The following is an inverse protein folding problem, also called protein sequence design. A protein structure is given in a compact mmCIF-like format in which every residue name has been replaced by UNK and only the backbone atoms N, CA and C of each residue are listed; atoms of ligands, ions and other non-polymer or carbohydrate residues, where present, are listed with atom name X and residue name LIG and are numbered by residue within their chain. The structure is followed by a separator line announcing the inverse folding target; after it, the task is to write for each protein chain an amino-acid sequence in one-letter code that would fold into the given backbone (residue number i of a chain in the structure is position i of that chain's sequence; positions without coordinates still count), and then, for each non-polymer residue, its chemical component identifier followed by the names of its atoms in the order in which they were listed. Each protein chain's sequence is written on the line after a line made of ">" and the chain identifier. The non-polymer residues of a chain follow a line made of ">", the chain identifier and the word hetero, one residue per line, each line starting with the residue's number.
data_IF_033347508981
#
_entry.id   IF_033347508981
#
_cell.length_a   1.000
_cell.length_b   1.000
_cell.length_c   1.000
_cell.angle_alpha   90.00
_cell.angle_beta   90.00
_cell.angle_gamma   90.00
#
_symmetry.space_group_name_H-M   'P 1'
#
loop_
_entity.id
_entity.type
_entity.pdbx_description
1 polymer ?
#
# COMPACT_ATOMS: atom_id res chain seq x y z
N UNK A 1 17.35 7.76 -6.39
CA UNK A 1 17.16 6.44 -5.81
C UNK A 1 17.69 4.89 -6.29
N UNK A 2 19.04 4.42 -5.33
CA UNK A 2 19.06 3.18 -5.53
C UNK A 2 18.88 2.72 -4.00
N UNK A 3 18.59 3.65 -3.28
CA UNK A 3 18.80 3.04 -1.50
C UNK A 3 17.53 1.92 -0.91
N UNK A 4 16.44 1.91 -2.02
CA UNK A 4 15.11 1.24 -1.33
C UNK A 4 15.38 -0.24 -2.13
N UNK A 5 16.08 -0.32 -3.25
CA UNK A 5 16.03 -1.84 -3.48
C UNK A 5 17.17 -2.26 -3.19
N UNK A 6 18.18 -1.70 -3.17
CA UNK A 6 19.50 -2.30 -2.53
C UNK A 6 19.00 -2.66 -1.06
N UNK A 7 17.90 -1.70 0.03
CA UNK A 7 17.39 -2.62 0.93
C UNK A 7 16.32 -3.80 0.88
N UNK A 8 15.76 -3.77 0.01
CA UNK A 8 15.08 -4.79 -0.40
C UNK A 8 16.02 -6.32 -0.43
N UNK A 9 17.25 -5.98 -1.55
CA UNK A 9 18.57 -6.91 -1.97
C UNK A 9 18.82 -7.65 -0.45
N UNK A 10 19.31 -6.19 0.54
CA UNK A 10 19.83 -6.78 1.67
C UNK A 10 18.61 -7.39 2.74
N UNK A 11 17.52 -7.30 2.55
CA UNK A 11 16.48 -8.25 3.57
C UNK A 11 17.04 -9.68 2.69
N UNK A 12 16.69 -10.03 1.54
CA UNK A 12 17.01 -10.92 0.47
C UNK A 12 17.75 -12.07 0.90
N UNK A 13 19.32 -11.14 1.31
CA UNK A 13 20.60 -11.51 1.54
C UNK A 13 20.92 -12.43 2.60
N UNK A 14 20.20 -11.84 3.30
CA UNK A 14 19.45 -12.09 4.72
C UNK A 14 18.78 -12.75 5.25
N UNK A 15 17.96 -13.62 4.50
CA UNK A 15 16.93 -14.80 4.37
C UNK A 15 15.99 -14.06 5.00
N UNK A 16 15.60 -12.63 5.22
CA UNK A 16 14.15 -11.81 6.16
C UNK A 16 13.07 -12.04 5.19
N UNK A 17 12.92 -13.38 4.57
CA UNK A 17 12.11 -13.29 3.49
C UNK A 17 10.55 -12.52 3.85
N UNK A 18 9.82 -12.45 4.57
CA UNK A 18 8.94 -11.56 5.53
C UNK A 18 8.82 -10.09 4.78
N UNK A 19 9.75 -9.73 4.90
CA UNK A 19 10.12 -8.11 5.02
C UNK A 19 9.91 -8.12 3.18
N UNK A 20 10.36 -8.53 2.64
CA UNK A 20 10.60 -9.11 0.86
C UNK A 20 8.95 -9.18 0.54
N UNK A 21 7.97 -10.05 1.25
CA UNK A 21 6.38 -10.57 1.47
C UNK A 21 6.13 -9.63 1.47
N UNK A 22 6.43 -8.72 2.46
CA UNK A 22 5.33 -7.48 3.18
C UNK A 22 5.38 -6.66 2.05
N UNK A 23 6.50 -6.54 1.48
CA UNK A 23 6.68 -5.26 0.11
C UNK A 23 6.39 -5.52 -1.44
N UNK A 24 6.43 -6.98 -1.14
CA UNK A 24 5.70 -7.59 -2.97
C UNK A 24 4.20 -7.20 -2.34
N UNK A 25 3.53 -7.55 -1.54
CA UNK A 25 1.76 -7.32 -0.73
C UNK A 25 1.46 -5.48 -0.67
N UNK A 26 2.24 -5.28 -0.67
CA UNK A 26 2.19 -3.40 -0.24
C UNK A 26 2.55 -3.01 -1.69
N UNK A 27 3.05 -3.07 -2.59
CA UNK A 27 3.12 -2.19 -3.91
C UNK A 27 2.00 -2.39 -4.82
N UNK A 28 1.13 -3.68 -4.79
CA UNK A 28 -0.45 -3.68 -5.71
C UNK A 28 -1.00 -2.96 -4.72
N UNK A 29 -0.81 -3.23 -3.34
CA UNK A 29 -2.16 -2.42 -2.79
C UNK A 29 -2.24 -0.61 -2.31
N UNK A 30 -0.80 -0.32 -2.52
CA UNK A 30 -0.25 1.20 -2.94
C UNK A 30 -1.22 1.86 -4.16
N UNK A 31 -0.19 1.10 -5.06
CA UNK A 31 -1.33 0.92 -6.52
C UNK A 31 -2.41 1.65 -6.80
N UNK A 32 -3.40 0.63 -5.73
CA UNK A 32 -4.58 0.44 -5.78
C UNK A 32 -5.29 1.69 -5.46
N UNK A 33 -4.91 2.01 -3.96
CA UNK A 33 -5.31 3.36 -2.62
C UNK A 33 -4.77 4.49 -3.71
N UNK A 34 -4.04 4.51 -4.86
CA UNK A 34 -3.20 5.88 -5.67
C UNK A 34 -4.32 5.94 -6.62
N UNK A 35 -5.08 5.18 -7.48
CA UNK A 35 -6.08 4.91 -8.42
C UNK A 35 -6.91 6.14 -8.21
N UNK A 36 -7.70 6.85 -9.42
CA UNK A 36 -8.93 7.73 -9.27
C UNK A 36 -9.92 6.84 -8.50
N UNK A 37 -11.26 7.60 -7.96
CA UNK A 37 -12.10 6.90 -7.96
C UNK A 37 -12.98 6.20 -8.34
N UNK A 38 -13.20 6.15 -9.76
CA UNK A 38 -13.77 5.18 -10.71
C UNK A 38 -12.99 4.09 -10.58
N UNK A 39 -11.45 4.26 -10.54
CA UNK A 39 -10.60 3.44 -11.29
C UNK A 39 -10.93 2.08 -9.55
N UNK A 40 -10.91 2.83 -8.93
CA UNK A 40 -11.21 1.68 -7.07
C UNK A 40 -12.26 1.31 -7.58
N UNK A 41 -13.72 1.64 -7.65
CA UNK A 41 -14.83 1.11 -7.57
C UNK A 41 -14.85 -0.14 -8.57
N UNK A 42 -13.85 -0.03 -9.84
CA UNK A 42 -14.06 -1.26 -11.45
C UNK A 42 -12.82 -1.90 -10.54
N UNK A 43 -12.12 -2.00 -9.79
CA UNK A 43 -10.94 -2.78 -9.29
C UNK A 43 -11.44 -3.74 -8.42
N UNK A 44 -12.42 -3.62 -7.53
CA UNK A 44 -12.87 -4.80 -6.71
C UNK A 44 -14.17 -5.35 -6.85
N UNK A 45 -14.66 -6.38 -6.99
CA UNK A 45 -16.06 -7.18 -6.87
C UNK A 45 -16.50 -6.87 -5.35
N UNK A 46 -17.52 -7.31 -5.42
CA UNK A 46 -18.28 -7.31 -3.99
C UNK A 46 -18.61 -6.21 -3.43
N UNK A 47 -18.82 -6.04 -1.95
CA UNK A 47 -18.85 -5.50 -1.27
C UNK A 47 -16.90 -4.72 -0.94
N UNK A 48 -17.03 -3.37 -1.44
CA UNK A 48 -16.09 -2.03 -1.74
C UNK A 48 -15.70 -1.97 -0.23
N UNK A 49 -15.85 -1.87 1.10
CA UNK A 49 -16.11 -1.89 2.62
C UNK A 49 -14.92 -3.11 2.75
N UNK A 50 -15.51 -4.13 2.31
CA UNK A 50 -14.99 -5.26 2.54
C UNK A 50 -13.75 -5.65 2.23
N UNK A 51 -13.67 -5.78 1.03
CA UNK A 51 -12.63 -6.03 -0.36
C UNK A 51 -11.89 -5.12 0.04
N UNK A 52 -11.93 -3.73 0.33
CA UNK A 52 -10.44 -2.83 0.42
C UNK A 52 -10.20 -2.48 1.28
N UNK A 53 -10.23 -3.29 2.60
CA UNK A 53 -9.68 -4.41 4.10
C UNK A 53 -8.61 -5.23 3.14
N UNK A 54 -9.72 -6.08 3.05
CA UNK A 54 -8.87 -7.24 3.13
C UNK A 54 -7.70 -7.91 2.13
N UNK A 55 -8.21 -6.81 0.66
CA UNK A 55 -7.60 -7.38 -0.41
C UNK A 55 -6.28 -6.26 -0.23
N UNK A 56 -6.24 -4.78 0.49
CA UNK A 56 -5.64 -3.56 0.57
C UNK A 56 -4.87 -2.95 1.47
N UNK A 57 -6.03 -2.87 2.27
CA UNK A 57 -5.05 -2.01 3.77
C UNK A 57 -4.82 -2.96 4.57
N UNK A 58 -5.27 -4.03 4.73
CA UNK A 58 -4.55 -5.23 5.24
C UNK A 58 -3.56 -5.33 4.72
N UNK A 59 -2.96 -5.29 3.94
CA UNK A 59 -1.21 -5.05 3.93
C UNK A 59 -0.49 -3.82 3.42
N UNK A 60 -0.94 -2.98 3.24
CA UNK A 60 -0.48 -1.41 4.45
C UNK A 60 -0.32 -1.66 5.78
N UNK A 61 -1.06 -2.51 6.41
CA UNK A 61 -0.82 -2.64 7.97
C UNK A 61 0.52 -3.26 8.38
N UNK A 62 0.29 -4.49 7.52
CA UNK A 62 1.04 -5.66 7.70
C UNK A 62 2.69 -5.08 7.44
N UNK A 63 2.74 -4.48 6.46
CA UNK A 63 3.77 -3.74 5.94
C UNK A 63 4.64 -2.88 7.22
N UNK A 64 4.13 -2.21 7.60
CA UNK A 64 3.37 -1.48 8.91
C UNK A 64 4.75 -1.75 9.93
N UNK A 65 3.80 -2.99 10.46
CA UNK A 65 4.61 -4.24 11.48
C UNK A 65 5.82 -4.96 11.27
N UNK A 66 5.85 -4.98 9.83
CA UNK A 66 6.69 -5.68 9.84
C UNK A 66 7.91 -5.13 9.44
N UNK A 67 8.16 -4.42 8.13
CA UNK A 67 9.33 -3.56 7.97
C UNK A 67 9.38 -1.95 8.46
N UNK A 68 7.88 -1.51 9.28
CA UNK A 68 8.00 -0.16 9.17
C UNK A 68 8.69 0.50 9.80
N UNK A 69 10.21 0.02 10.59
CA UNK A 69 10.85 0.93 11.56
C UNK A 69 12.47 0.29 10.38
N UNK A 70 12.36 0.17 9.46
CA UNK A 70 13.45 -0.22 8.38
C UNK A 70 13.41 0.80 7.29
N UNK A 71 12.24 1.09 7.15
CA UNK A 71 12.08 1.69 5.88
C UNK A 71 12.72 3.10 6.39
N UNK A 72 13.19 3.81 5.27
CA UNK A 72 13.38 5.09 5.17
C UNK A 72 12.48 6.28 5.10
N UNK A 73 12.74 7.13 5.88
CA UNK A 73 11.60 8.28 6.91
C UNK A 73 10.78 8.97 5.35
N UNK A 74 11.51 9.07 3.89
CA UNK A 74 10.51 9.90 2.57
C UNK A 74 9.51 8.39 2.44
N UNK A 75 9.74 6.88 3.37
CA UNK A 75 8.74 5.51 2.81
C UNK A 75 7.88 5.62 3.89
N UNK A 76 8.52 5.86 5.14
CA UNK A 76 7.88 5.55 6.68
C UNK A 76 6.69 6.13 6.90
N UNK A 77 7.20 7.82 6.46
CA UNK A 77 5.97 8.65 7.03
C UNK A 77 4.78 8.83 6.02
N UNK A 78 5.06 8.83 4.74
CA UNK A 78 3.47 9.29 3.95
C UNK A 78 2.95 7.71 3.94
N UNK A 79 3.64 6.52 4.33
CA UNK A 79 3.05 5.23 4.32
C UNK A 79 2.06 4.91 5.62
N UNK A 80 2.76 5.99 7.04
CA UNK A 80 1.67 5.89 8.08
C UNK A 80 0.61 7.11 7.89
N UNK A 81 0.75 7.58 6.69
CA UNK A 81 -0.27 8.85 6.78
C UNK A 81 -1.37 7.71 6.04
N UNK A 82 -1.17 6.99 5.22
CA UNK A 82 -2.26 6.11 4.40
C UNK A 82 -3.01 5.42 5.36
N UNK A 83 -2.19 5.04 6.12
CA UNK A 83 -2.66 4.04 7.48
C UNK A 83 -3.50 5.12 8.22
N UNK A 84 -2.84 5.72 8.85
CA UNK A 84 -3.59 7.03 10.08
C UNK A 84 -5.01 7.44 9.39
N UNK A 85 -5.07 7.63 8.01
CA UNK A 85 -6.29 8.10 7.58
C UNK A 85 -7.07 7.38 7.14
N UNK A 86 -6.65 5.83 6.82
CA UNK A 86 -8.22 4.74 6.75
C UNK A 86 -8.40 4.45 8.36
N UNK A 87 -7.39 4.37 9.59
CA UNK A 87 -7.57 3.50 10.15
C UNK A 87 -8.89 4.67 11.41
N UNK A 88 -8.86 5.65 10.96
CA UNK A 88 -9.73 7.27 11.45
C UNK A 88 -11.40 7.17 10.63
N UNK A 89 -11.27 5.93 9.98
CA UNK A 89 -12.53 6.10 9.49
C UNK A 89 -13.65 5.69 10.34
N UNK A 90 -14.69 6.34 10.64
CA UNK A 90 -15.46 4.68 11.41
C UNK A 90 -16.79 4.55 10.42
N UNK A 91 -17.63 3.70 11.39
CA UNK A 91 -18.96 2.57 10.30
C UNK A 91 -19.11 3.60 9.89
N UNK A 92 -19.55 4.59 9.65
CA UNK A 92 -20.08 5.39 8.77
C UNK A 92 -19.61 5.78 7.39
N UNK A 93 -18.45 6.09 7.40
CA UNK A 93 -17.23 6.27 6.20
C UNK A 93 -17.05 5.14 5.43
N UNK A 94 -17.11 4.09 5.98
CA UNK A 94 -17.25 2.79 4.93
C UNK A 94 -18.54 1.99 5.07
N UNK A 95 -19.69 2.14 4.58
CA UNK A 95 -20.52 1.22 4.99
C UNK A 95 -20.76 0.29 3.73
N UNK A 96 -21.19 -0.95 4.20
CA UNK A 96 -21.24 -2.25 3.06
C UNK A 96 -22.22 -1.62 2.37
N UNK A 97 -22.47 -2.03 1.14
CA UNK A 97 -22.75 -2.09 0.35
C UNK A 97 -22.93 -0.69 -0.61
N UNK A 98 -22.24 -0.08 0.04
CA UNK A 98 -22.19 1.20 -0.73
C UNK A 98 -21.21 1.70 -2.09
N UNK A 99 -21.29 1.34 -2.87
CA UNK A 99 -20.44 1.77 -4.18
C UNK A 99 -19.92 2.69 -4.55
N UNK A 100 -19.72 3.97 -3.74
CA UNK A 100 -19.79 5.28 -4.06
C UNK A 100 -18.59 5.41 -2.92
N UNK A 101 -18.20 4.64 -2.10
CA UNK A 101 -17.21 5.08 -0.83
C UNK A 101 -16.05 5.71 -0.88
N UNK A 102 -15.48 5.61 -2.15
CA UNK A 102 -14.02 6.19 -2.73
C UNK A 102 -14.45 7.86 -2.98
N UNK A 103 -15.55 7.60 -3.68
CA UNK A 103 -15.91 9.35 -4.23
C UNK A 103 -16.00 10.20 -2.66
N UNK A 104 -15.87 9.50 -1.64
CA UNK A 104 -15.85 10.19 -0.45
C UNK A 104 -14.66 11.34 -0.02
N UNK A 105 -14.75 12.76 0.13
CA UNK A 105 -13.54 12.95 0.25
C UNK A 105 -12.31 12.75 1.31
N UNK A 106 -12.42 11.79 2.08
CA UNK A 106 -11.50 11.50 2.86
C UNK A 106 -10.66 10.44 2.15
N UNK A 107 -11.18 10.34 0.89
CA UNK A 107 -10.05 8.98 -0.07
C UNK A 107 -8.78 9.90 -0.43
N UNK A 108 -9.50 11.01 -0.68
CA UNK A 108 -8.25 12.65 -1.67
C UNK A 108 -6.98 12.18 -1.38
N UNK A 109 -7.21 12.69 -0.19
CA UNK A 109 -5.66 12.22 0.99
C UNK A 109 -4.95 11.54 1.15
N UNK A 110 -5.61 10.34 0.62
CA UNK A 110 -5.07 8.60 0.94
C UNK A 110 -4.35 8.69 -0.18
N UNK A 111 -4.79 8.90 -1.15
CA UNK A 111 -4.43 8.95 -2.85
C UNK A 111 -3.03 9.68 -2.95
N UNK A 112 -2.87 10.96 -2.25
CA UNK A 112 -1.74 11.58 -2.33
C UNK A 112 -1.01 11.22 -1.28
N UNK A 113 -1.11 10.78 -0.55
CA UNK A 113 0.00 9.68 0.48
C UNK A 113 0.15 8.43 -0.26
N UNK A 114 -0.36 7.43 -1.34
CA UNK A 114 -0.09 6.37 -1.59
C UNK A 114 0.74 7.34 -2.80
N UNK A 115 0.41 8.04 -3.71
CA UNK A 115 1.30 8.20 -4.46
C UNK A 115 2.80 8.82 -4.09
N UNK A 116 2.91 9.43 -2.88
CA UNK A 116 4.48 9.95 -2.28
C UNK A 116 4.79 8.58 -2.08
N UNK A 117 4.13 8.09 -1.40
CA UNK A 117 5.15 6.25 -0.97
C UNK A 117 5.37 5.52 -2.58
N UNK A 118 4.56 5.58 -3.25
CA UNK A 118 5.19 4.75 -4.46
C UNK A 118 6.16 5.64 -5.33
N UNK A 119 6.52 7.07 -5.21
CA UNK A 119 7.45 8.07 -5.69
C UNK A 119 8.62 7.75 -5.39
N UNK A 120 8.71 7.78 -4.03
CA UNK A 120 9.82 7.52 -3.21
C UNK A 120 10.16 6.11 -3.06
N UNK A 121 9.45 5.01 -3.69
CA UNK A 121 9.88 3.55 -3.89
C UNK A 121 9.90 3.34 -4.96
N UNK A 122 9.87 3.69 -6.06
CA UNK A 122 10.01 3.67 -7.76
C UNK A 122 9.31 1.94 -7.58
N UNK A 123 8.13 1.86 -7.65
CA UNK A 123 7.05 0.89 -7.88
C UNK A 123 7.97 -0.16 -9.45
N UNK A 124 8.10 0.59 -10.12
CA UNK A 124 8.88 -0.11 -11.48
C UNK A 124 10.31 -1.25 -10.98
N UNK A 125 11.18 -0.41 -10.57
CA UNK A 125 12.67 -0.96 -10.39
C UNK A 125 11.97 -1.67 -9.30
N UNK A 126 11.08 -1.84 -8.65
CA UNK A 126 10.69 -2.72 -7.32
C UNK A 126 10.14 -3.73 -7.38
N UNK A 127 9.54 -3.96 -8.74
CA UNK A 127 8.67 -4.83 -8.87
C UNK A 127 9.55 -5.91 -10.09
N UNK A 128 10.52 -5.08 -10.91
CA UNK A 128 11.31 -6.17 -11.68
C UNK A 128 12.24 -6.73 -10.46
N UNK A 129 12.96 -6.09 -9.62
CA UNK A 129 13.90 -7.05 -8.74
C UNK A 129 13.34 -7.66 -8.17
N UNK A 130 11.96 -7.54 -7.58
CA UNK A 130 10.90 -8.84 -6.93
C UNK A 130 10.74 -9.94 -7.83
N UNK A 131 10.38 -9.68 -9.44
CA UNK A 131 10.05 -10.93 -10.23
C UNK A 131 11.11 -11.71 -10.36
N UNK A 132 12.34 -10.97 -10.61
CA UNK A 132 14.01 -11.66 -10.66
C UNK A 132 14.42 -12.89 -9.22
N UNK A 133 13.68 -12.07 -7.92
CA UNK A 133 14.18 -12.79 -7.02
C UNK A 133 13.42 -14.08 -6.17
N UNK A 134 12.05 -14.01 -7.49
CA UNK A 134 10.80 -15.10 -7.31
C UNK A 134 11.05 -16.34 -8.36
N UNK A 135 12.25 -16.39 -9.38
CA UNK A 135 12.74 -17.79 -9.97
C UNK A 135 13.76 -17.85 -9.33
#
# INVERSE_FOLDING_TARGET
>A
MPDFVDLICQWYGADELESVDAIARLIPALEFVAMTATQQEQALPGCLACEVWNARMRHVQDALQVVGNALPDSIAAPLNRVWALYASMGDGDLPCHDRSIFQRGRWQPMREAATQVLSAMGPGAVKTLLADLSR
#
